data_IF_011035579642
#
_entry.id   IF_011035579642
#
_cell.length_a   1.000
_cell.length_b   1.000
_cell.length_c   1.000
_cell.angle_alpha   90.00
_cell.angle_beta   90.00
_cell.angle_gamma   90.00
#
_symmetry.space_group_name_H-M   'P 1'
#
loop_
_entity.id
_entity.type
_entity.pdbx_description
1 polymer ?
#
# COMPACT_ATOMS: atom_id res chain seq x y z
N UNK A 1 9.16 27.15 2.78
CA UNK A 1 9.32 26.13 3.03
C UNK A 1 9.85 25.23 2.40
N UNK A 2 11.40 24.65 2.20
CA UNK A 2 11.37 23.35 1.18
C UNK A 2 10.71 22.57 0.58
N UNK A 3 10.29 22.88 0.00
CA UNK A 3 9.55 21.59 -0.90
C UNK A 3 10.29 20.30 -0.79
N UNK A 4 10.24 19.42 0.38
CA UNK A 4 10.90 18.03 0.12
C UNK A 4 10.24 17.14 -1.51
N UNK A 5 10.92 17.12 -2.17
CA UNK A 5 11.01 16.40 -3.44
C UNK A 5 10.61 15.31 -2.92
N UNK A 6 9.46 14.44 -3.87
CA UNK A 6 9.28 13.02 -3.51
C UNK A 6 10.40 12.32 -3.99
N UNK A 7 11.21 11.20 -2.75
CA UNK A 7 12.11 10.19 -3.53
C UNK A 7 11.15 9.08 -4.31
N UNK A 8 10.88 8.86 -5.34
CA UNK A 8 10.12 8.16 -6.03
C UNK A 8 11.14 7.60 -7.33
N UNK A 9 10.44 6.04 -7.94
CA UNK A 9 10.81 5.92 -8.41
C UNK A 9 10.02 5.64 -10.02
N UNK A 10 10.06 5.56 -10.98
CA UNK A 10 8.99 5.26 -12.03
C UNK A 10 9.93 4.69 -13.24
N UNK A 11 9.24 3.48 -13.68
CA UNK A 11 9.39 2.44 -14.59
C UNK A 11 8.42 2.35 -15.95
N UNK A 12 9.16 3.00 -17.16
CA UNK A 12 8.40 3.42 -17.98
C UNK A 12 8.82 2.34 -19.12
N UNK A 13 7.45 1.17 -19.24
CA UNK A 13 8.15 0.11 -20.84
C UNK A 13 8.49 1.01 -22.11
N UNK A 14 9.58 0.29 -22.54
CA UNK A 14 10.09 0.70 -23.69
C UNK A 14 9.20 1.20 -25.07
N UNK A 15 7.98 -0.02 -25.13
CA UNK A 15 7.00 0.17 -25.88
C UNK A 15 5.91 -0.48 -25.27
N UNK A 16 4.61 0.01 -25.65
CA UNK A 16 3.54 -0.62 -25.19
C UNK A 16 3.39 -2.07 -25.75
N UNK A 17 3.28 -2.90 -25.31
CA UNK A 17 3.09 -4.37 -25.30
C UNK A 17 1.12 -4.51 -25.47
N UNK A 18 1.39 -3.97 -26.97
CA UNK A 18 -0.41 -4.17 -27.34
C UNK A 18 -0.42 -3.91 -28.43
N UNK A 19 0.41 -4.29 -29.27
CA UNK A 19 -0.18 -4.78 -30.94
C UNK A 19 1.03 -5.79 -31.81
N UNK A 20 0.56 -6.72 -31.32
CA UNK A 20 1.21 -7.79 -32.29
C UNK A 20 -0.14 -8.13 -33.06
N UNK A 21 0.22 -7.75 -34.54
CA UNK A 21 -0.65 -7.44 -35.28
C UNK A 21 -0.37 -9.41 -35.97
N UNK A 22 -1.05 -10.35 -35.04
CA UNK A 22 -1.60 -11.35 -35.70
C UNK A 22 -3.07 -11.05 -36.69
N UNK A 23 -2.51 -11.02 -38.16
CA UNK A 23 -3.88 -11.07 -39.16
C UNK A 23 -4.22 -12.35 -38.75
N UNK A 24 -5.90 -11.92 -38.61
CA UNK A 24 -7.22 -12.52 -38.62
C UNK A 24 -8.30 -12.60 -37.36
N UNK A 25 -9.26 -11.31 -37.65
CA UNK A 25 -10.76 -11.97 -37.64
C UNK A 25 -11.16 -11.95 -36.15
N UNK A 26 -10.97 -10.72 -35.15
CA UNK A 26 -11.54 -10.00 -33.83
C UNK A 26 -11.27 -9.15 -33.40
N UNK A 27 -11.87 -8.17 -33.13
CA UNK A 27 -11.52 -6.59 -32.45
C UNK A 27 -11.48 -7.15 -30.97
N UNK A 28 -10.80 -7.64 -30.30
CA UNK A 28 -10.45 -7.64 -28.96
C UNK A 28 -10.02 -6.16 -28.76
N UNK A 29 -10.96 -5.02 -28.07
CA UNK A 29 -10.49 -3.81 -27.50
C UNK A 29 -9.41 -3.79 -26.77
N UNK A 30 -8.16 -2.87 -27.52
CA UNK A 30 -6.85 -3.02 -26.70
C UNK A 30 -7.58 -2.98 -25.66
N UNK A 31 -6.83 -3.59 -24.44
CA UNK A 31 -7.06 -3.34 -23.11
C UNK A 31 -6.40 -2.92 -22.33
N UNK A 32 -6.05 -1.32 -22.12
CA UNK A 32 -4.67 -0.88 -21.83
C UNK A 32 -4.33 -1.40 -20.30
N UNK A 33 -3.14 -1.45 -20.03
CA UNK A 33 -2.07 -2.05 -19.42
C UNK A 33 -2.43 -1.16 -18.34
N UNK A 34 -2.81 -1.43 -16.97
CA UNK A 34 -2.78 -0.54 -15.89
C UNK A 34 -1.26 -0.05 -15.16
N UNK A 35 -1.70 0.93 -14.61
CA UNK A 35 -0.47 1.77 -14.34
C UNK A 35 -0.35 1.17 -12.37
N UNK A 36 0.75 0.63 -12.36
CA UNK A 36 0.68 -0.19 -10.67
C UNK A 36 1.82 1.22 -9.74
N UNK A 37 1.21 1.17 -8.68
CA UNK A 37 1.62 2.50 -8.18
C UNK A 37 1.86 1.73 -6.79
N UNK A 38 3.33 1.05 -6.29
CA UNK A 38 3.77 0.10 -5.28
C UNK A 38 4.00 1.03 -4.01
N UNK A 39 3.13 0.73 -2.99
CA UNK A 39 3.61 1.85 -1.83
C UNK A 39 4.37 0.85 -0.57
N UNK A 40 5.45 1.29 -0.43
CA UNK A 40 6.32 0.31 0.61
C UNK A 40 5.96 0.68 1.70
N UNK A 41 6.52 -0.38 2.75
CA UNK A 41 7.03 -0.76 3.74
C UNK A 41 7.43 0.01 4.55
N UNK A 42 7.71 -0.12 6.09
CA UNK A 42 8.35 1.09 6.67
C UNK A 42 9.92 0.48 6.87
N UNK A 43 10.62 1.19 6.18
CA UNK A 43 12.39 1.21 6.23
C UNK A 43 12.08 0.54 5.03
N UNK A 44 11.41 0.09 3.84
CA UNK A 44 12.45 -0.40 2.54
C UNK A 44 12.92 0.61 1.59
N UNK A 45 13.28 0.12 0.94
CA UNK A 45 14.79 0.32 -0.48
C UNK A 45 13.81 0.55 -1.53
N UNK A 46 14.13 1.36 -1.82
CA UNK A 46 13.54 1.07 -3.50
C UNK A 46 14.25 -0.45 -4.51
N UNK A 47 15.59 -0.87 -4.13
CA UNK A 47 15.76 -2.30 -4.54
C UNK A 47 15.01 -3.33 -3.75
N UNK A 48 14.38 -3.27 -2.99
CA UNK A 48 13.08 -4.31 -2.28
C UNK A 48 12.11 -3.62 -3.09
N UNK A 49 11.80 -2.95 -3.27
CA UNK A 49 10.36 -2.98 -3.98
C UNK A 49 10.51 -2.97 -5.86
N UNK A 50 11.86 -3.04 -6.29
CA UNK A 50 11.86 -3.34 -7.43
C UNK A 50 11.62 -5.02 -8.24
N UNK A 51 11.95 -5.76 -6.82
CA UNK A 51 11.12 -6.81 -7.43
C UNK A 51 9.82 -7.61 -7.52
N UNK A 52 9.31 -6.59 -6.89
CA UNK A 52 7.70 -6.47 -6.89
C UNK A 52 7.56 -5.39 -8.06
N UNK A 53 8.30 -4.37 -8.70
CA UNK A 53 7.76 -3.68 -10.01
C UNK A 53 8.28 -4.84 -10.97
N UNK A 54 9.12 -5.62 -10.95
CA UNK A 54 9.65 -5.93 -11.93
C UNK A 54 8.13 -7.60 -12.36
N UNK A 55 7.20 -7.69 -11.47
CA UNK A 55 6.06 -8.70 -11.96
C UNK A 55 5.20 -7.83 -13.09
N UNK A 56 5.47 -6.50 -12.46
CA UNK A 56 4.40 -5.91 -13.76
C UNK A 56 4.93 -5.30 -14.57
N UNK A 57 5.89 -4.64 -14.60
CA UNK A 57 6.49 -4.20 -15.29
C UNK A 57 7.13 -4.98 -16.72
N UNK A 58 7.44 -6.06 -16.57
CA UNK A 58 7.46 -7.35 -17.72
C UNK A 58 6.35 -7.46 -18.37
N UNK A 59 5.48 -7.10 -18.17
CA UNK A 59 3.67 -7.23 -18.46
C UNK A 59 3.56 -5.36 -19.13
N UNK A 60 4.45 -4.83 -19.68
CA UNK A 60 4.49 -3.58 -19.87
C UNK A 60 3.36 -2.87 -19.06
N UNK A 61 3.72 -2.49 -17.91
CA UNK A 61 2.78 -2.10 -17.18
C UNK A 61 3.70 -0.94 -16.78
N UNK A 62 3.23 0.69 -16.79
CA UNK A 62 3.84 1.82 -16.08
C UNK A 62 3.78 0.90 -14.17
N UNK A 63 5.41 1.46 -13.86
CA UNK A 63 5.31 1.10 -12.60
C UNK A 63 5.61 2.16 -11.39
N UNK A 64 5.40 3.33 -10.50
CA UNK A 64 5.65 3.71 -9.73
C UNK A 64 5.95 3.50 -8.43
N UNK A 65 7.04 3.36 -7.76
CA UNK A 65 7.82 3.13 -6.53
C UNK A 65 7.65 3.74 -5.48
N UNK A 66 7.17 4.38 -4.39
CA UNK A 66 7.11 4.95 -3.67
C UNK A 66 7.09 4.33 -1.95
N UNK A 67 7.77 4.68 -0.90
CA UNK A 67 8.09 3.76 0.14
C UNK A 67 8.20 5.73 0.82
N UNK A 68 6.86 6.05 1.55
CA UNK A 68 7.00 6.81 3.18
C UNK A 68 8.00 6.96 4.02
N UNK A 69 8.52 8.26 4.21
CA UNK A 69 9.90 7.91 4.97
C UNK A 69 9.07 7.20 6.60
N UNK A 70 10.11 6.20 7.25
CA UNK A 70 9.28 5.46 8.46
C UNK A 70 9.13 6.67 9.71
N UNK A 71 9.95 7.47 10.05
CA UNK A 71 9.64 8.71 11.09
C UNK A 71 8.26 9.27 10.69
N UNK A 72 7.62 9.32 9.62
CA UNK A 72 6.70 9.72 8.90
C UNK A 72 5.11 8.87 9.76
N UNK A 73 5.51 7.60 9.29
CA UNK A 73 4.83 6.36 9.84
C UNK A 73 4.57 6.02 11.14
N UNK A 74 5.66 6.51 11.66
CA UNK A 74 5.83 5.72 13.12
C UNK A 74 5.92 7.27 14.11
N UNK A 75 6.23 8.40 14.41
CA UNK A 75 5.88 9.51 14.70
C UNK A 75 4.92 10.34 14.84
N UNK A 76 5.02 11.16 13.44
CA UNK A 76 4.24 12.01 12.63
C UNK A 76 3.14 11.77 13.03
N UNK A 77 1.86 10.66 12.41
CA UNK A 77 1.18 10.09 12.54
C UNK A 77 0.55 9.81 13.74
N UNK A 78 1.66 9.05 14.46
CA UNK A 78 1.19 9.15 16.20
C UNK A 78 0.57 10.10 16.63
N UNK A 79 1.14 10.95 16.42
CA UNK A 79 0.98 12.33 17.20
C UNK A 79 -0.08 13.04 16.71
N UNK A 80 -1.32 12.55 15.56
CA UNK A 80 -2.07 13.11 14.76
C UNK A 80 -1.63 13.90 13.41
N UNK A 81 -0.25 14.10 13.18
CA UNK A 81 0.19 15.00 12.48
C UNK A 81 -0.44 14.58 11.10
N UNK A 82 -1.18 15.07 10.39
CA UNK A 82 -1.35 14.74 8.76
C UNK A 82 -0.39 14.27 7.78
N UNK A 83 0.87 14.25 8.32
CA UNK A 83 2.18 14.53 7.27
C UNK A 83 2.29 13.92 5.85
N UNK A 84 1.55 12.25 6.49
CA UNK A 84 1.60 11.63 4.99
C UNK A 84 -0.12 12.04 3.90
N UNK A 85 -0.41 12.58 4.26
CA UNK A 85 -1.60 13.31 3.43
C UNK A 85 -0.93 13.95 1.86
N UNK A 86 -0.36 15.19 2.65
CA UNK A 86 0.52 16.01 1.39
C UNK A 86 1.55 15.08 0.69
N UNK A 87 2.27 13.87 1.65
CA UNK A 87 3.09 12.75 0.68
C UNK A 87 2.25 12.54 -0.53
N UNK A 88 0.67 11.88 0.08
CA UNK A 88 0.14 11.08 -0.84
C UNK A 88 -0.29 12.23 -1.58
N UNK A 89 -0.85 13.00 -1.36
CA UNK A 89 -1.15 14.66 -2.86
C UNK A 89 -0.05 14.45 -3.57
N UNK A 90 0.57 14.57 -3.51
CA UNK A 90 2.41 14.79 -4.07
C UNK A 90 2.10 13.56 -5.29
N UNK A 91 1.90 12.66 -4.69
CA UNK A 91 2.23 11.18 -5.03
C UNK A 91 1.00 10.56 -6.78
N UNK A 92 -0.26 11.47 -6.42
CA UNK A 92 -1.27 11.52 -6.80
C UNK A 92 -0.99 12.70 -8.24
N UNK A 93 -0.91 13.99 -7.42
CA UNK A 93 -0.20 14.61 -8.64
C UNK A 93 1.17 14.38 -9.79
N UNK A 94 2.10 13.73 -9.31
CA UNK A 94 2.77 13.21 -10.60
C UNK A 94 1.90 12.41 -11.64
N UNK A 95 0.88 11.49 -11.34
CA UNK A 95 0.04 11.47 -12.77
C UNK A 95 -0.39 12.06 -14.00
N UNK A 96 -0.31 13.28 -13.26
CA UNK A 96 -0.65 14.38 -14.58
C UNK A 96 0.75 15.02 -15.00
N UNK A 97 1.90 15.02 -13.62
CA UNK A 97 2.94 15.61 -14.44
C UNK A 97 3.79 14.50 -15.57
N UNK A 98 3.23 12.77 -15.67
CA UNK A 98 3.73 12.15 -16.74
C UNK A 98 2.65 12.10 -17.99
N UNK A 99 1.44 12.81 -17.86
CA UNK A 99 0.25 12.88 -18.55
C UNK A 99 -0.34 11.29 -18.49
N UNK A 100 -0.48 10.69 -16.99
CA UNK A 100 -1.04 9.00 -17.24
C UNK A 100 -2.18 9.12 -16.73
N UNK A 101 -2.53 10.07 -16.28
CA UNK A 101 -3.80 10.34 -15.06
C UNK A 101 -4.95 9.15 -15.98
N UNK A 102 -4.96 9.36 -17.09
CA UNK A 102 -6.45 8.37 -17.67
C UNK A 102 -5.79 6.43 -17.51
N UNK A 103 -4.55 6.42 -17.23
CA UNK A 103 -4.59 4.96 -17.21
C UNK A 103 -5.32 4.38 -15.70
N UNK A 104 -6.13 3.32 -15.94
CA UNK A 104 -6.16 2.48 -15.22
C UNK A 104 -5.50 2.13 -14.24
N UNK A 105 -5.82 2.77 -12.65
CA UNK A 105 -4.82 2.36 -11.68
C UNK A 105 -4.94 1.14 -10.54
N UNK A 106 -3.68 0.41 -10.84
CA UNK A 106 -3.89 -0.67 -9.70
C UNK A 106 -2.81 0.20 -8.08
N UNK A 107 -3.35 -0.31 -7.08
CA UNK A 107 -2.10 0.14 -6.06
C UNK A 107 -1.96 -1.37 -5.38
N UNK A 108 -0.89 -1.62 -5.50
CA UNK A 108 0.05 -2.53 -4.58
C UNK A 108 0.73 -2.06 -3.27
N UNK A 109 -0.34 -2.47 -1.99
CA UNK A 109 0.03 -1.68 -0.82
C UNK A 109 0.52 -2.82 0.01
N UNK A 110 1.76 -2.50 0.60
CA UNK A 110 3.04 -3.16 1.72
C UNK A 110 2.67 -2.51 3.08
N UNK A 111 2.43 -3.34 4.04
CA UNK A 111 2.28 -3.47 5.66
C UNK A 111 0.99 -2.39 5.79
N UNK A 112 1.51 -2.16 7.32
CA UNK A 112 0.60 -0.77 7.44
C UNK A 112 0.64 0.23 7.59
N UNK A 113 2.42 0.40 7.17
CA UNK A 113 3.04 1.72 6.81
C UNK A 113 2.44 1.71 4.88
N UNK A 114 2.34 1.19 4.39
CA UNK A 114 2.11 1.26 2.71
C UNK A 114 -0.15 1.96 3.21
N UNK A 115 -0.52 1.08 4.03
CA UNK A 115 -1.94 1.61 3.95
C UNK A 115 -2.20 2.83 5.06
N UNK A 116 -1.15 3.76 5.61
CA UNK A 116 -1.08 4.60 6.30
C UNK A 116 -1.08 5.90 5.28
N UNK A 117 -0.42 5.44 4.05
CA UNK A 117 -0.49 6.54 3.53
C UNK A 117 -1.75 6.09 2.47
N UNK A 118 -2.22 5.04 2.01
CA UNK A 118 -2.94 4.82 1.00
C UNK A 118 -4.51 5.36 1.55
N UNK A 119 -4.60 5.13 2.92
CA UNK A 119 -5.96 5.44 3.34
C UNK A 119 -6.07 7.43 3.33
N UNK A 120 -4.97 7.81 2.81
CA UNK A 120 -4.89 9.25 2.17
C UNK A 120 -4.96 9.30 0.99
N UNK A 121 -4.63 8.84 -0.08
CA UNK A 121 -4.95 8.67 -1.27
C UNK A 121 -6.63 8.19 -1.52
N UNK A 122 -7.16 7.38 -0.67
CA UNK A 122 -8.78 7.60 -0.52
C UNK A 122 -9.47 8.24 -0.23
N UNK A 123 -9.11 9.27 1.06
CA UNK A 123 -9.56 10.28 0.60
C UNK A 123 -9.72 11.28 0.17
N UNK A 124 -7.69 11.83 -0.66
CA UNK A 124 -8.18 12.41 -2.05
C UNK A 124 -8.67 12.21 -3.45
N UNK A 125 -9.00 11.19 -3.50
CA UNK A 125 -9.55 10.30 -4.34
C UNK A 125 -11.15 11.27 -4.32
N UNK A 126 -11.63 10.81 -3.34
CA UNK A 126 -13.02 11.41 -3.16
C UNK A 126 -12.93 12.69 -2.68
N UNK A 127 -12.34 13.34 -2.10
CA UNK A 127 -12.69 15.01 -1.67
C UNK A 127 -12.09 16.04 -2.32
N UNK A 128 -10.64 15.72 -3.43
CA UNK A 128 -10.12 16.77 -4.15
C UNK A 128 -10.43 16.74 -5.58
N UNK A 129 -11.39 17.61 -6.42
CA UNK A 129 -12.02 17.52 -7.55
C UNK A 129 -10.65 17.08 -8.41
N UNK A 130 -9.65 17.58 -8.21
CA UNK A 130 -8.45 16.97 -9.50
C UNK A 130 -8.40 15.45 -9.81
N UNK A 131 -8.65 14.85 -8.32
CA UNK A 131 -8.64 13.24 -8.54
C UNK A 131 -9.88 12.45 -8.46
N UNK A 132 -10.84 13.14 -8.41
CA UNK A 132 -11.92 12.35 -8.58
C UNK A 132 -12.00 11.89 -9.77
N UNK A 133 -11.46 11.86 -10.76
CA UNK A 133 -11.58 11.27 -11.96
C UNK A 133 -10.70 10.05 -12.30
N UNK A 134 -9.69 9.74 -11.09
CA UNK A 134 -8.50 8.80 -11.40
C UNK A 134 -9.44 7.17 -11.21
N UNK A 135 -9.29 6.59 -12.11
CA UNK A 135 -9.79 5.17 -11.90
C UNK A 135 -8.84 4.06 -11.98
N UNK A 136 -9.28 3.97 -10.39
CA UNK A 136 -8.82 2.69 -9.86
C UNK A 136 -9.40 1.66 -9.93
N UNK A 137 -8.42 0.62 -10.12
CA UNK A 137 -9.60 -0.83 -11.01
C UNK A 137 -9.34 -1.85 -9.85
N UNK A 138 -7.97 -1.75 -8.82
CA UNK A 138 -8.04 -2.46 -8.02
C UNK A 138 -6.87 -2.04 -7.15
N UNK A 139 -7.27 -3.28 -5.46
CA UNK A 139 -6.02 -2.92 -4.91
C UNK A 139 -5.19 -4.16 -4.37
N UNK A 140 -3.86 -4.22 -3.97
CA UNK A 140 -3.67 -5.79 -3.34
C UNK A 140 -2.77 -5.03 -2.02
N UNK A 141 -3.37 -5.91 -1.02
CA UNK A 141 -2.74 -5.44 0.00
C UNK A 141 -1.86 -6.65 0.31
N UNK A 142 -0.45 -6.05 0.88
CA UNK A 142 0.47 -7.50 0.95
C UNK A 142 0.67 -6.89 2.70
N UNK A 143 0.48 -8.44 3.58
CA UNK A 143 0.62 -8.24 4.92
C UNK A 143 0.09 -6.96 5.72
N UNK A 144 -1.01 -6.84 5.43
CA UNK A 144 -1.55 -5.82 6.12
C UNK A 144 -3.04 -5.59 5.29
N UNK A 145 -4.29 -4.74 6.12
CA UNK A 145 -3.80 -4.25 6.73
C UNK A 145 -4.45 -5.37 8.38
N UNK A 146 -3.37 -4.64 9.33
CA UNK A 146 -3.29 -4.73 10.84
C UNK A 146 -4.07 -3.97 11.96
N UNK A 147 -4.59 -4.49 13.04
CA UNK A 147 -5.40 -3.33 13.92
C UNK A 147 -4.29 -2.99 14.94
N UNK A 148 -3.85 -1.93 15.55
CA UNK A 148 -3.09 -1.16 16.47
C UNK A 148 -2.36 -2.71 17.19
N UNK A 149 -1.58 -3.45 16.85
CA UNK A 149 -0.59 -3.71 17.47
C UNK A 149 0.73 -3.34 17.75
N UNK A 150 0.42 -2.92 19.18
CA UNK A 150 1.70 -2.23 19.61
C UNK A 150 2.81 -3.26 19.50
N UNK A 151 2.66 -4.27 20.08
CA UNK A 151 4.10 -5.41 19.97
C UNK A 151 4.68 -5.40 18.14
N UNK A 152 3.26 -5.37 17.06
CA UNK A 152 3.85 -5.66 16.32
C UNK A 152 4.87 -4.40 15.28
N UNK A 153 4.00 -3.15 15.73
CA UNK A 153 4.75 -2.11 15.58
C UNK A 153 6.21 -1.63 16.25
N UNK A 154 6.50 -2.08 17.63
CA UNK A 154 7.32 -2.45 18.39
C UNK A 154 8.76 -3.14 17.21
N UNK A 155 8.22 -4.55 16.74
CA UNK A 155 8.87 -5.35 16.13
C UNK A 155 9.25 -4.58 14.51
N UNK A 156 8.59 -4.36 13.87
CA UNK A 156 8.50 -3.37 12.53
C UNK A 156 9.93 -2.25 12.69
N UNK A 157 9.63 -1.60 13.75
CA UNK A 157 10.24 -0.44 13.88
C UNK A 157 11.84 -1.11 14.81
N UNK A 158 11.76 -1.82 15.40
CA UNK A 158 13.18 -2.78 15.59
C UNK A 158 13.98 -3.59 14.48
N UNK A 159 12.67 -4.18 13.26
CA UNK A 159 13.59 -4.50 12.52
C UNK A 159 14.58 -3.04 11.48
N UNK A 160 13.90 -2.23 11.07
CA UNK A 160 13.96 -0.39 10.32
C UNK A 160 15.03 -0.22 11.44
N UNK A 161 15.36 -0.52 12.60
CA UNK A 161 16.19 0.36 13.24
C UNK A 161 17.72 -0.66 13.38
N UNK A 162 17.51 -1.89 12.92
CA UNK A 162 18.31 -3.12 12.91
C UNK A 162 19.85 -2.73 12.74
N UNK A 163 20.27 -2.29 11.81
CA UNK A 163 21.57 -1.07 11.98
C UNK A 163 22.18 0.06 12.63
N UNK A 164 21.02 0.20 13.41
CA UNK A 164 21.52 1.52 13.97
C UNK A 164 22.05 1.10 15.52
N UNK A 165 22.93 2.32 16.13
CA UNK A 165 23.72 1.71 17.43
C UNK A 165 22.68 1.34 18.37
N UNK A 166 23.05 0.28 19.20
CA UNK A 166 22.45 -0.31 20.23
C UNK A 166 21.72 1.05 21.10
N UNK A 167 22.41 2.06 21.25
CA UNK A 167 21.99 2.71 22.24
C UNK A 167 20.81 4.24 21.69
N UNK A 168 20.84 4.63 20.67
CA UNK A 168 20.14 5.10 19.75
C UNK A 168 18.87 4.06 19.46
N UNK A 169 19.54 3.26 19.24
CA UNK A 169 18.29 1.94 18.84
C UNK A 169 17.32 2.20 19.89
N UNK A 170 17.76 1.50 21.02
CA UNK A 170 17.01 1.38 22.48
C UNK A 170 16.11 2.68 22.57
N UNK A 171 16.81 3.93 22.40
CA UNK A 171 16.34 5.13 22.98
C UNK A 171 15.23 5.73 21.86
N UNK A 172 15.07 4.93 20.45
CA UNK A 172 14.16 5.25 19.59
C UNK A 172 12.91 4.15 20.24
N UNK A 173 12.94 3.07 20.59
CA UNK A 173 11.92 1.85 20.62
C UNK A 173 10.90 2.75 22.33
N UNK A 174 12.27 3.21 23.46
CA UNK A 174 11.54 3.38 24.07
C UNK A 174 10.72 4.92 24.17
N UNK A 175 11.51 5.85 22.93
CA UNK A 175 10.83 6.96 22.54
C UNK A 175 9.02 6.54 22.37
N UNK A 176 9.64 5.74 21.21
CA UNK A 176 7.88 5.21 20.52
C UNK A 176 7.31 4.52 21.69
N UNK A 177 7.87 3.75 22.12
CA UNK A 177 6.82 3.34 23.39
C UNK A 177 5.93 4.17 24.47
N UNK A 178 6.69 4.95 24.78
CA UNK A 178 6.41 5.90 25.57
C UNK A 178 5.10 6.76 24.95
N UNK A 179 5.16 7.22 23.35
CA UNK A 179 4.35 8.04 22.49
C UNK A 179 3.43 7.00 22.47
N UNK A 180 3.66 6.21 22.48
CA UNK A 180 2.28 5.28 21.53
C UNK A 180 1.32 5.21 22.94
N UNK A 181 1.75 4.74 24.28
CA UNK A 181 1.72 4.54 25.54
C UNK A 181 0.66 6.32 25.96
N UNK A 182 1.17 7.42 25.93
CA UNK A 182 0.99 8.32 26.11
C UNK A 182 -0.23 9.08 25.38
N UNK A 183 -0.65 8.93 23.87
CA UNK A 183 -1.43 9.08 22.84
C UNK A 183 -2.37 8.11 23.46
N UNK A 184 -2.40 6.73 23.35
CA UNK A 184 -3.19 5.80 23.88
C UNK A 184 -4.06 6.05 25.45
N UNK A 185 -3.39 6.77 26.21
CA UNK A 185 -4.16 6.80 27.68
C UNK A 185 -4.33 8.30 27.63
N UNK A 186 -3.93 8.97 27.04
CA UNK A 186 -3.91 10.85 26.81
C UNK A 186 -4.92 11.13 26.25
N UNK A 187 -4.95 10.89 24.67
CA UNK A 187 -5.65 11.80 23.77
C UNK A 187 -6.53 10.74 22.95
N UNK A 188 -6.40 9.60 23.15
CA UNK A 188 -7.09 8.56 22.66
C UNK A 188 -8.60 8.78 22.91
N UNK A 189 -9.11 8.90 24.43
CA UNK A 189 -10.77 9.41 24.82
C UNK A 189 -10.85 11.09 24.32
N UNK A 190 -10.04 12.18 24.07
CA UNK A 190 -10.08 13.17 23.04
C UNK A 190 -9.94 12.99 21.31
N UNK A 191 -9.22 12.37 20.77
CA UNK A 191 -9.04 12.57 19.47
C UNK A 191 -9.84 11.42 19.30
N UNK A 192 -10.01 10.58 19.71
CA UNK A 192 -11.76 9.89 18.99
C UNK A 192 -13.10 10.63 18.32
N UNK A 193 -12.79 11.31 19.12
CA UNK A 193 -13.83 12.90 18.79
C UNK A 193 -13.45 13.37 17.02
N UNK A 194 -11.99 13.18 16.89
CA UNK A 194 -11.54 14.49 15.69
C UNK A 194 -10.82 13.21 14.68
N UNK A 195 -9.95 12.14 15.00
CA UNK A 195 -8.52 11.08 14.56
C UNK A 195 -9.39 9.94 14.40
N UNK A 196 -9.97 9.44 13.29
CA UNK A 196 -10.25 8.10 12.67
C UNK A 196 -8.88 7.53 12.15
N UNK A 197 -8.89 5.93 12.95
CA UNK A 197 -7.28 5.70 13.11
C UNK A 197 -7.53 4.99 11.50
N UNK A 198 -6.61 4.64 11.01
CA UNK A 198 -6.07 4.13 9.84
C UNK A 198 -6.94 2.94 9.53
N UNK A 199 -6.69 2.12 10.27
CA UNK A 199 -7.99 0.94 10.18
C UNK A 199 -9.22 1.21 9.85
N UNK A 200 -9.60 1.70 10.80
CA UNK A 200 -11.31 1.72 10.63
C UNK A 200 -11.77 2.84 9.84
N UNK A 201 -10.70 3.45 9.17
CA UNK A 201 -10.88 4.51 8.10
C UNK A 201 -11.20 3.25 6.29
N UNK A 202 -10.30 2.57 6.73
CA UNK A 202 -10.41 1.22 5.65
C UNK A 202 -11.57 0.84 6.01
N UNK A 203 -12.20 0.29 6.98
CA UNK A 203 -13.23 -0.52 7.50
C UNK A 203 -14.31 -0.02 6.12
N UNK A 204 -14.29 1.05 6.93
CA UNK A 204 -15.77 1.97 6.18
C UNK A 204 -15.61 2.54 4.93
N UNK A 205 -14.34 2.44 4.35
CA UNK A 205 -13.95 3.08 3.04
C UNK A 205 -14.94 3.22 2.09
N UNK A 206 -15.44 4.14 1.51
CA UNK A 206 -16.17 4.30 0.34
C UNK A 206 -15.77 4.00 -1.22
N UNK A 207 -14.61 2.81 -1.11
CA UNK A 207 -13.89 2.25 -2.61
C UNK A 207 -14.81 0.76 -2.94
N UNK A 208 -14.99 0.90 -3.87
CA UNK A 208 -15.48 -0.25 -4.47
C UNK A 208 -14.80 -1.38 -5.37
N UNK A 209 -13.86 -0.81 -5.92
CA UNK A 209 -13.07 -2.02 -6.77
C UNK A 209 -12.74 -2.91 -6.11
N UNK A 210 -12.19 -3.72 -6.79
CA UNK A 210 -11.90 -5.20 -6.25
C UNK A 210 -10.72 -5.17 -5.62
N UNK A 211 -10.36 -6.01 -4.05
CA UNK A 211 -9.34 -6.17 -3.75
C UNK A 211 -8.93 -7.27 -3.01
N UNK A 212 -7.56 -7.70 -2.90
CA UNK A 212 -7.14 -8.71 -3.05
C UNK A 212 -6.10 -8.63 -1.63
N UNK A 213 -6.22 -9.77 -0.72
CA UNK A 213 -5.46 -9.58 0.45
C UNK A 213 -4.73 -10.97 0.82
N UNK A 214 -2.96 -10.67 0.81
CA UNK A 214 -2.20 -11.54 0.83
C UNK A 214 -1.00 -11.30 2.23
N UNK A 215 -1.80 -12.62 3.00
CA UNK A 215 -1.04 -12.36 4.13
C UNK A 215 -0.57 -13.39 5.07
N UNK A 216 0.06 -13.88 6.19
CA UNK A 216 0.31 -14.88 6.34
C UNK A 216 0.08 -15.19 8.13
N UNK A 217 -0.60 -16.68 8.51
CA UNK A 217 -0.88 -16.45 9.97
C UNK A 217 0.70 -16.86 10.87
N UNK A 218 1.68 -16.82 10.31
CA UNK A 218 2.93 -17.01 10.90
C UNK A 218 3.82 -15.20 10.61
N UNK A 219 2.99 -14.03 10.47
CA UNK A 219 3.55 -12.92 10.59
C UNK A 219 3.18 -12.46 12.05
N UNK A 220 4.87 -12.38 12.14
CA UNK A 220 4.58 -11.73 13.72
C UNK A 220 4.19 -10.05 13.75
N UNK A 221 3.99 -9.47 12.86
CA UNK A 221 4.13 -7.86 12.94
C UNK A 221 2.57 -7.42 12.59
N UNK A 222 1.82 -8.03 11.72
CA UNK A 222 0.43 -7.98 11.16
C UNK A 222 -0.35 -8.94 11.43
N UNK A 223 -1.67 -9.25 12.45
CA UNK A 223 -2.30 -10.48 12.79
C UNK A 223 -3.40 -10.92 11.76
N UNK A 224 -2.84 -12.29 11.13
CA UNK A 224 -3.75 -12.55 10.24
C UNK A 224 -5.23 -12.31 10.31
N UNK A 225 -5.66 -12.55 11.93
CA UNK A 225 -7.16 -12.22 12.38
C UNK A 225 -7.78 -10.98 12.09
N UNK A 226 -6.61 -9.90 11.86
CA UNK A 226 -7.09 -8.13 11.39
C UNK A 226 -7.25 -8.42 10.08
N UNK A 227 -6.16 -8.71 9.20
CA UNK A 227 -6.42 -8.78 7.56
C UNK A 227 -8.18 -9.59 7.87
N UNK A 228 -8.29 -10.51 8.11
CA UNK A 228 -9.83 -11.61 7.89
C UNK A 228 -10.51 -10.87 8.61
N UNK A 229 -10.60 -10.29 9.34
CA UNK A 229 -11.73 -9.02 9.95
C UNK A 229 -12.00 -7.97 8.81
N UNK A 230 -10.88 -7.37 8.35
CA UNK A 230 -11.17 -6.42 7.18
C UNK A 230 -11.56 -7.00 6.35
N UNK A 231 -10.83 -8.26 5.80
CA UNK A 231 -11.96 -8.91 4.80
C UNK A 231 -13.74 -9.31 4.67
N UNK A 232 -13.79 -9.49 5.75
CA UNK A 232 -15.10 -9.57 6.37
C UNK A 232 -16.44 -8.46 6.11
N UNK A 233 -15.99 -7.43 6.52
CA UNK A 233 -16.12 -6.35 6.06
C UNK A 233 -16.15 -5.75 5.33
N UNK A 234 -15.24 -5.95 4.07
CA UNK A 234 -14.99 -5.34 2.62
C UNK A 234 -16.43 -6.27 2.17
N UNK A 235 -16.07 -7.99 2.03
CA UNK A 235 -17.34 -8.39 1.49
C UNK A 235 -18.89 -8.21 2.05
N UNK A 236 -18.90 -7.33 3.47
CA UNK A 236 -20.26 -6.95 3.87
C UNK A 236 -20.49 -5.42 3.11
N UNK A 237 -19.41 -4.65 2.67
CA UNK A 237 -19.67 -3.90 1.81
C UNK A 237 -19.68 -4.12 0.41
N UNK A 238 -20.36 -5.09 0.37
CA UNK A 238 -20.12 -6.22 -1.21
C UNK A 238 -18.84 -5.40 -2.40
N UNK A 239 -17.90 -5.42 -1.31
CA UNK A 239 -16.99 -5.17 -2.32
C UNK A 239 -16.78 -6.62 -2.89
N UNK A 240 -15.95 -6.73 -4.12
CA UNK A 240 -14.85 -8.15 -4.63
C UNK A 240 -13.91 -8.28 -4.13
N UNK A 241 -13.94 -9.42 -2.94
CA UNK A 241 -12.51 -9.61 -2.02
C UNK A 241 -12.22 -10.67 -2.35
N UNK A 242 -10.92 -10.88 -2.80
CA UNK A 242 -9.73 -12.19 -2.39
C UNK A 242 -8.89 -12.64 -1.72
N UNK A 243 -8.66 -13.35 -0.75
CA UNK A 243 -7.51 -13.77 0.22
C UNK A 243 -7.03 -14.48 -0.13
N UNK A 244 -5.74 -14.59 0.81
CA UNK A 244 -4.78 -15.88 0.61
C UNK A 244 -3.75 -15.66 1.65
N UNK A 245 -3.81 -16.68 2.58
CA UNK A 245 -3.33 -16.62 3.76
C UNK A 245 -1.91 -17.84 2.98
N UNK A 246 -1.14 -17.61 2.92
CA UNK A 246 0.40 -18.06 3.03
C UNK A 246 0.68 -18.91 4.08
N UNK A 247 0.38 -19.43 5.17
CA UNK A 247 0.36 -20.18 6.61
C UNK A 247 2.21 -19.52 7.23
N UNK A 248 2.34 -19.47 6.63
CA UNK A 248 4.41 -19.89 7.04
C UNK A 248 5.30 -18.79 6.77
N UNK A 249 4.83 -18.20 5.50
CA UNK A 249 5.64 -16.82 5.47
C UNK A 249 5.39 -15.45 6.41
N UNK A 250 7.03 -14.74 6.82
CA UNK A 250 7.39 -14.07 7.45
C UNK A 250 6.55 -12.81 6.68
N UNK A 251 6.39 -11.66 7.63
CA UNK A 251 6.06 -10.46 7.02
C UNK A 251 6.51 -10.15 5.81
N UNK A 252 6.00 -9.37 4.88
CA UNK A 252 6.21 -8.78 3.76
C UNK A 252 7.45 -9.82 2.87
N UNK A 253 7.14 -11.13 2.87
CA UNK A 253 8.06 -12.02 2.57
C UNK A 253 7.83 -13.51 1.75
N UNK A 254 5.83 -12.85 1.44
CA UNK A 254 5.48 -13.39 0.51
C UNK A 254 6.18 -14.48 -0.76
N UNK A 255 6.41 -12.79 -1.20
CA UNK A 255 7.15 -12.88 -2.79
C UNK A 255 8.64 -14.02 -2.63
N UNK A 256 9.16 -13.83 -1.70
CA UNK A 256 10.57 -14.47 -1.33
C UNK A 256 10.00 -15.91 -1.35
N UNK A 257 9.54 -16.27 -0.29
CA UNK A 257 9.20 -18.38 -0.20
C UNK A 257 8.32 -18.50 -0.61
N UNK A 258 7.07 -17.93 -2.16
CA UNK A 258 6.16 -18.14 -2.43
C UNK A 258 6.28 -17.53 -3.76
N UNK A 259 7.71 -17.53 -4.89
CA UNK A 259 7.67 -16.63 -5.88
C UNK A 259 6.57 -16.35 -7.32
N UNK A 260 6.94 -18.02 -7.33
CA UNK A 260 5.44 -18.14 -8.44
C UNK A 260 4.35 -18.11 -8.25
N UNK A 261 4.06 -18.34 -6.77
CA UNK A 261 2.40 -18.97 -6.64
C UNK A 261 2.28 -17.69 -6.09
N UNK A 262 2.93 -16.59 -5.27
CA UNK A 262 2.48 -15.17 -5.36
C UNK A 262 2.50 -14.32 -6.63
N UNK A 263 3.35 -14.74 -7.91
CA UNK A 263 3.37 -13.78 -8.91
C UNK A 263 2.14 -13.96 -9.75
N UNK A 264 1.79 -15.19 -9.82
CA UNK A 264 0.66 -15.52 -10.76
C UNK A 264 -0.90 -14.85 -9.64
N UNK A 265 -0.65 -15.16 -8.61
CA UNK A 265 -1.93 -14.37 -7.73
C UNK A 265 -1.61 -13.13 -8.32
N UNK A 266 -1.09 -12.23 -8.22
CA UNK A 266 -0.79 -10.54 -8.11
C UNK A 266 -1.20 -10.59 -9.66
N UNK A 267 -0.43 -10.86 -11.00
CA UNK A 267 -0.63 -11.08 -12.11
C UNK A 267 -2.30 -11.44 -12.54
N UNK A 268 -2.64 -12.37 -12.23
CA UNK A 268 -4.34 -12.85 -12.17
C UNK A 268 -5.23 -11.90 -11.66
N UNK A 269 -4.86 -11.35 -10.54
CA UNK A 269 -5.65 -10.49 -10.01
C UNK A 269 -5.56 -8.76 -10.84
N UNK A 270 -4.15 -8.14 -11.28
CA UNK A 270 -4.33 -7.26 -12.43
C UNK A 270 -4.79 -7.55 -13.43
N UNK A 271 -4.78 -8.65 -14.07
CA UNK A 271 -6.00 -8.48 -15.26
C UNK A 271 -7.13 -8.88 -15.06
N UNK A 272 -7.69 -9.82 -14.01
CA UNK A 272 -9.47 -9.86 -14.16
C UNK A 272 -9.91 -8.02 -13.55
N UNK A 273 -8.57 -7.59 -12.87
CA UNK A 273 -9.32 -5.73 -12.53
C UNK A 273 -9.39 -4.97 -14.16
N UNK A 274 -8.78 -5.04 -15.43
CA UNK A 274 -8.80 -4.58 -16.01
C UNK A 274 -9.98 -4.98 -17.04
N UNK A 275 -10.73 -6.22 -17.21
CA UNK A 275 -11.45 -6.85 -18.40
C UNK A 275 -12.71 -6.96 -17.49
N UNK A 276 -12.38 -6.60 -16.34
CA UNK A 276 -14.25 -6.12 -15.92
C UNK A 276 -15.04 -4.53 -16.47
#
# INVERSE_FOLDING_TARGET
MLSAELDYTIEIPDQPCGIQENSEGGKEAGTQQPLVILLGWGGCTDKNLAKYSAIYHKRGCIVIRYTAPWHMVFFSESLGIPSLRVLAQKLLELLFDYEVEKQPLLFHVFSNAGVMLYRYVLELLQTHRRFCHLRVVGTIFDSGPGDSNLVGALRALAAILEHRPAMLRLMLLVAFTLVAILFHVLLAPLTALFHTHFYDRLLDAASRWPELYLYSRADEVVMARDVERMVEARLAHQVLVHSVDFVSSAHVSHLRDYPTYYTNLCVNFMRSCVHC
#
